data_IF_456552539744
#
_entry.id   IF_456552539744
#
_cell.length_a   1.000
_cell.length_b   1.000
_cell.length_c   1.000
_cell.angle_alpha   90.00
_cell.angle_beta   90.00
_cell.angle_gamma   90.00
#
_symmetry.space_group_name_H-M   'P 1'
#
loop_
_entity.id
_entity.type
_entity.pdbx_description
1 polymer ?
#
# COMPACT_ATOMS: atom_id res chain seq x y z
N UNK A 1 -6.30 -18.58 -4.67
CA UNK A 1 -7.08 -17.84 -5.14
C UNK A 1 -6.41 -16.78 -5.62
N UNK A 2 -5.83 -16.91 -7.03
CA UNK A 2 -5.16 -15.99 -8.17
C UNK A 2 -5.72 -14.70 -8.63
N UNK A 3 -5.78 -13.34 -8.44
CA UNK A 3 -6.78 -12.72 -9.28
C UNK A 3 -6.02 -12.57 -10.84
N UNK A 4 -6.78 -12.45 -11.82
CA UNK A 4 -6.48 -12.10 -12.78
C UNK A 4 -5.61 -11.25 -13.12
N UNK A 5 -4.19 -11.23 -13.60
CA UNK A 5 -2.99 -10.12 -13.92
C UNK A 5 -4.31 -8.84 -14.38
N UNK A 6 -3.58 -7.68 -14.34
CA UNK A 6 -4.56 -6.41 -15.27
C UNK A 6 -4.13 -6.40 -16.32
N UNK A 7 -5.29 -6.57 -17.24
CA UNK A 7 -4.83 -6.35 -18.62
C UNK A 7 -5.32 -4.65 -18.95
N UNK A 8 -3.92 -4.26 -18.75
CA UNK A 8 -3.71 -2.93 -18.87
C UNK A 8 -2.32 -1.95 -18.83
N UNK A 9 -1.94 -1.54 -20.52
CA UNK A 9 -0.78 -1.49 -20.32
C UNK A 9 -0.63 -0.09 -19.54
N UNK A 10 -0.19 0.04 -18.35
CA UNK A 10 -0.39 0.83 -17.54
C UNK A 10 1.22 1.52 -17.73
N UNK A 11 0.96 3.07 -17.97
CA UNK A 11 2.09 3.32 -18.39
C UNK A 11 3.23 3.17 -17.03
N UNK A 12 3.94 3.14 -17.20
CA UNK A 12 5.22 2.99 -15.63
C UNK A 12 4.67 3.92 -15.10
N UNK A 13 4.97 4.32 -13.73
CA UNK A 13 4.78 5.82 -13.16
C UNK A 13 6.65 6.08 -13.66
N UNK A 14 5.99 7.49 -14.10
CA UNK A 14 7.48 8.30 -14.51
C UNK A 14 8.24 8.76 -13.52
N UNK A 15 7.85 9.03 -12.55
CA UNK A 15 8.52 9.46 -11.04
C UNK A 15 7.74 8.98 -9.81
N UNK A 16 8.57 9.18 -8.52
CA UNK A 16 7.91 9.03 -7.08
C UNK A 16 6.79 9.27 -7.27
N UNK A 17 5.96 8.44 -6.34
CA UNK A 17 4.36 8.85 -6.12
C UNK A 17 3.32 9.15 -6.79
N UNK A 18 4.03 8.74 -8.17
CA UNK A 18 3.19 8.88 -9.25
C UNK A 18 1.47 7.50 -9.39
N UNK A 19 2.33 6.91 -9.27
CA UNK A 19 1.18 5.45 -8.95
C UNK A 19 1.79 4.76 -7.46
N UNK A 20 0.50 4.59 -6.34
CA UNK A 20 1.06 3.81 -5.36
C UNK A 20 0.23 2.85 -5.48
N UNK A 21 0.64 1.20 -5.38
CA UNK A 21 -0.19 0.31 -5.51
C UNK A 21 -0.66 -0.26 -4.10
N UNK A 22 -2.07 -0.44 -3.36
CA UNK A 22 -2.41 -0.61 -2.08
C UNK A 22 -3.21 -2.31 -1.78
N UNK A 23 -2.62 -2.90 -0.96
CA UNK A 23 -3.32 -4.04 -0.82
C UNK A 23 -3.44 -4.84 0.61
N UNK A 24 -4.93 -5.28 1.31
CA UNK A 24 -4.72 -5.06 2.69
C UNK A 24 -4.85 -7.01 2.32
N UNK A 25 -3.93 -7.65 2.95
CA UNK A 25 -3.87 -9.19 3.33
C UNK A 25 -4.36 -9.61 4.78
N UNK A 26 -5.07 -10.63 5.10
CA UNK A 26 -5.59 -11.38 5.86
C UNK A 26 -7.07 -11.49 6.19
N UNK A 27 -7.82 -12.37 7.17
CA UNK A 27 -6.78 -12.36 8.54
C UNK A 27 -6.26 -13.21 8.21
N UNK A 28 -4.65 -13.30 9.15
CA UNK A 28 -3.76 -14.35 8.76
C UNK A 28 -3.84 -15.38 9.92
N UNK A 29 -3.32 -16.35 9.38
CA UNK A 29 -3.87 -17.72 10.06
C UNK A 29 -3.24 -18.36 11.57
N UNK A 30 -2.02 -17.09 11.86
CA UNK A 30 -1.71 -16.92 13.04
C UNK A 30 -1.55 -15.53 12.76
N UNK A 31 -1.92 -14.48 14.38
CA UNK A 31 -1.77 -13.47 14.26
C UNK A 31 -0.21 -12.87 14.59
N UNK A 32 0.12 -11.99 14.24
CA UNK A 32 1.14 -11.26 14.43
C UNK A 32 1.66 -11.21 15.56
N UNK A 33 2.55 -10.95 16.11
CA UNK A 33 3.20 -10.17 17.64
C UNK A 33 2.07 -8.97 18.03
N UNK A 34 1.34 -9.12 19.12
CA UNK A 34 0.98 -8.15 19.36
C UNK A 34 -0.83 -8.29 18.69
N UNK A 35 -1.16 -9.09 18.34
CA UNK A 35 -2.18 -9.38 18.10
C UNK A 35 -3.04 -9.05 16.81
N UNK A 36 -1.81 -8.67 15.85
CA UNK A 36 -2.48 -7.86 14.24
C UNK A 36 -2.39 -9.04 13.35
N UNK A 37 -3.80 -8.84 13.33
CA UNK A 37 -4.57 -9.96 12.00
C UNK A 37 -4.33 -9.58 10.64
N UNK A 38 -4.07 -8.41 10.72
CA UNK A 38 -4.15 -7.94 9.29
C UNK A 38 -2.72 -7.28 9.11
N UNK A 39 -2.35 -6.78 7.57
CA UNK A 39 -1.46 -5.62 6.86
C UNK A 39 -1.69 -5.25 6.16
N UNK A 40 -1.18 -4.19 5.59
CA UNK A 40 -1.79 -3.00 4.29
C UNK A 40 -0.46 -2.84 3.72
N UNK A 41 -0.23 -2.98 2.73
CA UNK A 41 0.60 -2.94 1.74
C UNK A 41 0.77 -1.60 1.14
N UNK A 42 1.58 -0.98 0.60
CA UNK A 42 1.71 0.66 0.09
C UNK A 42 3.36 0.41 -0.63
N UNK A 43 2.92 -0.04 -2.45
CA UNK A 43 4.04 0.01 -3.12
C UNK A 43 4.23 0.88 -4.32
N UNK A 44 5.76 2.01 -4.38
CA UNK A 44 5.45 2.80 -5.32
C UNK A 44 5.67 2.27 -6.73
N UNK A 45 5.17 2.28 -7.62
CA UNK A 45 5.34 1.71 -9.25
C UNK A 45 6.50 2.34 -9.77
N UNK A 46 7.44 3.71 -9.14
CA UNK A 46 8.73 3.88 -9.70
C UNK A 46 9.51 3.13 -9.47
N UNK A 47 9.70 3.26 -8.23
CA UNK A 47 10.83 2.81 -7.08
C UNK A 47 10.82 1.59 -6.72
N UNK A 48 10.05 0.99 -7.06
CA UNK A 48 9.35 -0.49 -6.43
C UNK A 48 9.51 -0.70 -4.74
N UNK A 49 9.71 0.77 -3.85
CA UNK A 49 9.97 0.62 -2.68
C UNK A 49 8.27 0.40 -2.06
N UNK A 50 8.52 -0.37 -0.95
CA UNK A 50 7.48 -1.06 -0.57
C UNK A 50 7.48 -0.70 1.25
N UNK A 51 6.10 -0.70 1.56
CA UNK A 51 5.91 -0.29 3.45
C UNK A 51 4.60 -1.31 3.33
N UNK A 52 4.97 -1.53 4.58
CA UNK A 52 3.83 -2.79 5.45
C UNK A 52 3.24 -1.98 6.44
N UNK A 53 2.21 -2.03 6.84
CA UNK A 53 1.78 -1.68 7.89
C UNK A 53 0.92 -2.13 8.94
N UNK A 54 1.24 -3.00 10.13
CA UNK A 54 0.38 -4.40 10.90
C UNK A 54 -0.85 -3.30 11.48
N UNK A 55 -2.02 -4.25 11.35
CA UNK A 55 -3.56 -3.90 11.69
C UNK A 55 -4.03 -4.86 12.42
N UNK A 56 -4.83 -4.57 13.45
CA UNK A 56 -5.85 -5.62 13.83
C UNK A 56 -7.02 -5.23 13.38
N UNK A 57 -7.97 -4.73 12.82
CA UNK A 57 -8.74 -4.68 12.16
C UNK A 57 -8.70 -3.97 10.66
N UNK A 58 -9.24 -4.49 9.51
CA UNK A 58 -9.43 -4.21 8.07
C UNK A 58 -10.07 -2.55 8.41
N UNK A 59 -10.78 -2.28 9.51
CA UNK A 59 -11.14 -0.51 9.22
C UNK A 59 -9.59 0.33 9.88
N UNK A 60 -8.72 -0.01 9.92
CA UNK A 60 -7.56 0.97 10.46
C UNK A 60 -6.92 1.03 8.94
N UNK A 61 -7.09 0.90 7.74
CA UNK A 61 -6.25 0.63 6.75
C UNK A 61 -6.42 2.37 6.42
N UNK A 62 -7.59 3.08 6.27
CA UNK A 62 -7.86 4.50 6.21
C UNK A 62 -6.39 5.01 6.84
N UNK A 63 -6.55 4.91 8.12
CA UNK A 63 -5.37 5.15 9.29
C UNK A 63 -4.24 5.61 8.64
N UNK A 64 -3.89 4.11 8.49
CA UNK A 64 -2.55 3.62 7.77
C UNK A 64 -2.24 4.36 6.47
N UNK A 65 -3.20 4.29 5.61
CA UNK A 65 -3.14 5.51 4.29
C UNK A 65 -2.64 6.62 4.91
N UNK A 66 -3.45 7.55 5.71
CA UNK A 66 -2.62 9.07 6.32
C UNK A 66 -1.49 8.65 6.38
N UNK A 67 -0.89 8.04 7.56
CA UNK A 67 0.24 7.75 8.29
C UNK A 67 1.23 7.93 6.78
N UNK A 68 0.85 6.68 6.30
CA UNK A 68 2.36 6.27 4.89
C UNK A 68 2.00 7.49 4.13
N UNK A 69 0.87 8.59 3.60
CA UNK A 69 0.78 9.76 3.10
C UNK A 69 1.84 10.82 3.43
N UNK A 70 1.56 11.19 4.58
CA UNK A 70 2.54 12.27 5.70
C UNK A 70 4.06 12.02 5.25
N UNK A 71 4.10 10.63 5.69
CA UNK A 71 5.68 10.48 5.88
C UNK A 71 6.46 10.66 4.49
N UNK A 72 5.79 9.88 3.30
CA UNK A 72 6.16 9.94 2.04
C UNK A 72 6.48 11.06 1.26
N UNK A 73 5.11 11.69 1.58
CA UNK A 73 5.14 13.15 0.96
C UNK A 73 6.45 13.87 1.79
N UNK A 74 6.45 13.73 2.78
CA UNK A 74 7.58 14.97 3.90
C UNK A 74 9.27 14.06 3.43
N UNK A 75 8.93 12.82 2.92
CA UNK A 75 10.62 12.07 2.52
C UNK A 75 11.06 12.54 1.39
N UNK A 76 9.91 12.96 0.58
CA UNK A 76 10.52 12.91 -0.98
C UNK A 76 10.15 14.20 -1.61
N UNK A 77 9.29 15.34 -0.59
CA UNK A 77 9.18 16.30 -1.36
C UNK A 77 7.84 16.55 -2.18
N UNK A 78 7.22 15.78 -2.52
CA UNK A 78 6.70 14.57 -3.77
C UNK A 78 5.25 14.58 -2.98
N UNK A 79 3.93 14.38 -4.10
CA UNK A 79 2.70 14.49 -3.89
C UNK A 79 2.13 13.26 -4.48
N UNK A 80 1.48 12.17 -3.61
CA UNK A 80 0.87 11.03 -4.07
C UNK A 80 -0.38 11.31 -5.29
N UNK A 81 0.20 10.58 -6.47
CA UNK A 81 -1.09 11.36 -7.42
C UNK A 81 -1.57 10.36 -8.05
N UNK A 82 -2.07 8.78 -7.72
CA UNK A 82 -3.60 8.27 -8.06
C UNK A 82 -2.38 6.94 -6.91
N UNK A 83 -3.64 6.75 -6.40
CA UNK A 83 -3.85 5.07 -5.25
C UNK A 83 -4.51 4.30 -6.17
N UNK A 84 -3.97 3.01 -6.40
CA UNK A 84 -4.25 1.91 -7.16
C UNK A 84 -4.88 0.76 -6.34
N UNK A 85 -5.61 0.40 -5.78
CA UNK A 85 -6.49 -0.51 -5.05
C UNK A 85 -6.78 -2.14 -5.58
N UNK A 86 -6.12 -3.16 -5.18
CA UNK A 86 -6.75 -4.89 -6.28
C UNK A 86 -7.99 -4.72 -6.08
#
# INVERSE_FOLDING_TARGET
MTKKPFVGQSALANDLLDLIHTGICGPLNTPARGGYSYFITFTDDHSRYGYVYLMRYKSEAFGRFKEYRLEVENQTGRKIKALRSD
#
